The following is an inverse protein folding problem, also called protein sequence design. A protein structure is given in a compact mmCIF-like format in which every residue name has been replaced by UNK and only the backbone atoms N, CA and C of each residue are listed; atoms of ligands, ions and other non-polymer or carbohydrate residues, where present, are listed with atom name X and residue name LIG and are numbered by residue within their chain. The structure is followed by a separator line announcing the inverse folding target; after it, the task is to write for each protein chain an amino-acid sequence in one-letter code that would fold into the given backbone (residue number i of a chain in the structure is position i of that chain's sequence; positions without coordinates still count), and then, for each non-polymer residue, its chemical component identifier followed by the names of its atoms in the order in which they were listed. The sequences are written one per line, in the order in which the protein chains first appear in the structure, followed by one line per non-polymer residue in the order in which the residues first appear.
data_IF_324591003807
#
_entry.id   IF_324591003807
#
_cell.length_a   1.000
_cell.length_b   1.000
_cell.length_c   1.000
_cell.angle_alpha   90.00
_cell.angle_beta   90.00
_cell.angle_gamma   90.00
#
_symmetry.space_group_name_H-M   'P 1'
#
loop_
_entity.id
_entity.type
_entity.pdbx_description
1 polymer ?
#
# COMPACT_ATOMS: atom_id res chain seq x y z
N UNK A 1 -5.10 -17.98 7.36
CA UNK A 1 -5.30 -16.94 7.06
C UNK A 1 -6.28 -16.38 7.75
N UNK A 2 -6.17 -14.55 7.23
CA UNK A 2 -6.62 -13.72 8.67
C UNK A 2 -7.74 -12.77 7.76
N UNK A 3 -8.70 -12.08 8.91
CA UNK A 3 -9.69 -11.41 8.11
C UNK A 3 -9.27 -9.75 8.82
N UNK A 4 -9.63 -8.69 7.88
CA UNK A 4 -9.73 -7.44 8.15
C UNK A 4 -10.79 -6.99 7.86
N UNK A 5 -11.76 -6.07 8.25
CA UNK A 5 -13.13 -5.29 8.36
C UNK A 5 -12.59 -4.02 8.49
N UNK A 6 -12.96 -2.76 8.20
CA UNK A 6 -12.92 -1.55 8.02
C UNK A 6 -14.28 -1.38 6.91
N UNK A 7 -14.92 -0.13 8.30
CA UNK A 7 -16.68 0.04 8.31
C UNK A 7 -16.55 1.57 8.23
N UNK A 8 -16.96 2.10 6.76
CA UNK A 8 -17.22 3.43 7.08
C UNK A 8 -16.03 3.89 5.88
N UNK A 9 -15.54 3.45 5.43
CA UNK A 9 -14.59 3.12 4.61
C UNK A 9 -14.74 3.80 2.97
N UNK A 10 -14.77 5.19 2.41
CA UNK A 10 -15.11 5.60 0.83
C UNK A 10 -14.24 4.97 0.00
N UNK A 11 -15.17 4.77 -1.19
CA UNK A 11 -14.19 4.02 -2.44
C UNK A 11 -12.76 4.45 -2.67
N UNK A 12 -12.88 5.93 -2.53
CA UNK A 12 -12.06 6.90 -3.01
C UNK A 12 -10.21 6.22 -2.19
N UNK A 13 -11.00 6.66 -0.98
CA UNK A 13 -9.84 6.06 0.50
C UNK A 13 -9.30 4.90 0.27
N UNK A 14 -10.46 3.56 -0.12
CA UNK A 14 -10.16 1.95 -0.45
C UNK A 14 -9.17 2.13 -1.58
N UNK A 15 -8.95 2.65 -2.40
CA UNK A 15 -8.16 2.65 -3.66
C UNK A 15 -7.13 3.23 -3.35
N UNK A 16 -6.84 4.57 -2.81
CA UNK A 16 -5.62 5.01 -2.05
C UNK A 16 -5.00 4.33 -1.06
N UNK A 17 -5.64 3.84 -0.30
CA UNK A 17 -4.96 2.56 0.29
C UNK A 17 -4.22 1.50 -0.19
N UNK A 18 -4.86 0.88 -1.14
CA UNK A 18 -4.55 -0.25 -1.14
C UNK A 18 -3.45 0.29 -2.96
N UNK A 19 -3.31 1.19 -3.17
CA UNK A 19 -1.97 1.67 -3.57
C UNK A 19 -0.86 1.86 -2.89
N UNK A 20 -0.87 2.28 -2.06
CA UNK A 20 0.19 2.81 -0.55
C UNK A 20 0.32 1.57 -0.23
N UNK A 21 -0.31 0.16 0.24
CA UNK A 21 0.62 -0.33 0.72
C UNK A 21 1.23 -1.24 0.97
N UNK A 22 2.14 -1.34 0.27
CA UNK A 22 3.14 -1.93 -0.19
C UNK A 22 4.23 -1.06 0.77
N UNK A 23 3.69 0.34 0.35
CA UNK A 23 4.69 1.09 1.47
C UNK A 23 4.42 1.41 3.03
N UNK A 24 3.36 1.03 3.12
CA UNK A 24 2.87 1.24 4.56
C UNK A 24 3.65 -0.36 5.52
N UNK A 25 3.52 -1.31 4.55
CA UNK A 25 4.37 -2.30 4.89
C UNK A 25 5.98 -2.26 5.09
N UNK A 26 6.51 -1.36 4.05
CA UNK A 26 7.86 -0.96 4.58
C UNK A 26 8.19 -0.13 5.47
N UNK A 27 7.38 0.86 5.57
CA UNK A 27 7.61 1.54 6.90
C UNK A 27 7.05 0.61 7.96
N UNK A 28 6.62 -0.17 8.29
CA UNK A 28 6.06 -0.83 9.49
C UNK A 28 6.73 -2.12 9.65
N UNK A 29 7.65 -2.68 8.63
CA UNK A 29 7.74 -3.92 9.06
C UNK A 29 9.19 -3.93 9.83
N UNK A 30 9.76 -4.76 10.83
CA UNK A 30 11.27 -5.51 11.19
C UNK A 30 12.15 -5.16 10.57
N UNK A 31 13.00 -4.50 11.12
CA UNK A 31 14.49 -4.59 10.09
C UNK A 31 14.88 -5.49 9.45
N UNK A 32 14.40 -6.94 9.66
CA UNK A 32 15.21 -8.17 8.73
C UNK A 32 14.18 -8.45 8.18
N UNK A 33 12.84 -8.10 7.85
CA UNK A 33 11.33 -8.48 7.43
C UNK A 33 11.62 -8.36 6.13
N UNK A 34 11.31 -9.43 5.20
CA UNK A 34 11.50 -9.04 3.46
C UNK A 34 10.47 -7.94 2.80
N UNK A 35 11.04 -7.36 1.87
CA UNK A 35 9.67 -6.40 1.51
C UNK A 35 8.75 -7.30 0.99
N UNK A 36 7.67 -6.60 0.81
CA UNK A 36 6.31 -7.01 0.05
C UNK A 36 6.35 -6.27 -1.77
N UNK A 37 6.24 -7.46 -2.31
CA UNK A 37 6.26 -6.69 -3.94
C UNK A 37 5.11 -7.16 -4.57
N UNK A 38 3.95 -6.48 -5.60
CA UNK A 38 3.33 -6.57 -6.04
C UNK A 38 3.11 -7.38 -7.12
N UNK A 39 2.94 -8.43 -7.61
CA UNK A 39 2.68 -9.20 -8.37
C UNK A 39 1.69 -9.19 -9.46
N UNK A 40 0.43 -9.58 -8.86
CA UNK A 40 -0.73 -9.49 -9.38
C UNK A 40 -1.64 -7.86 -8.46
N UNK A 41 -2.43 -7.82 -9.41
CA UNK A 41 -3.25 -6.54 -9.02
C UNK A 41 -4.69 -6.93 -10.11
N UNK A 42 -5.59 -7.60 -9.80
CA UNK A 42 -7.03 -7.35 -10.79
C UNK A 42 -7.74 -7.03 -9.49
N UNK A 43 -9.14 -5.73 -10.71
CA UNK A 43 -10.00 -5.64 -9.82
C UNK A 43 -11.22 -5.78 -10.54
N UNK A 44 -12.71 -6.71 -10.42
CA UNK A 44 -13.87 -6.39 -11.10
C UNK A 44 -15.02 -5.66 -10.25
N UNK A 45 -15.67 -5.13 -10.71
CA UNK A 45 -17.02 -3.90 -10.27
C UNK A 45 -17.92 -4.23 -11.11
N UNK A 46 -18.57 -4.23 -9.62
CA UNK A 46 -21.17 -3.84 -10.36
C UNK A 46 -21.20 -2.59 -9.25
N UNK A 47 -22.74 -2.70 -9.54
CA UNK A 47 -23.63 -1.64 -9.12
C UNK A 47 -23.40 -1.41 -7.76
N UNK A 48 -22.97 -2.43 -6.97
CA UNK A 48 -23.29 -3.03 -5.44
C UNK A 48 -21.97 -2.88 -4.57
N UNK A 49 -20.78 -3.97 -5.45
CA UNK A 49 -19.51 -4.10 -4.85
C UNK A 49 -18.52 -3.90 -5.78
N UNK A 50 -17.50 -3.93 -4.74
CA UNK A 50 -16.05 -3.90 -5.81
C UNK A 50 -15.26 -5.29 -5.06
N UNK A 51 -15.16 -6.05 -5.84
CA UNK A 51 -13.77 -7.22 -5.93
C UNK A 51 -12.69 -6.97 -6.53
N UNK A 52 -11.30 -6.97 -5.56
CA UNK A 52 -9.98 -7.27 -5.65
C UNK A 52 -9.06 -8.04 -5.22
N UNK A 53 -8.59 -8.55 -6.32
CA UNK A 53 -7.47 -9.34 -6.12
C UNK A 53 -5.72 -9.23 -6.25
N UNK A 54 -5.21 -9.35 -5.29
CA UNK A 54 -4.23 -8.41 -4.61
C UNK A 54 -3.26 -9.26 -4.16
N UNK A 55 -2.09 -10.07 -5.13
CA UNK A 55 -1.11 -11.23 -4.84
C UNK A 55 0.61 -10.50 -4.65
N UNK A 56 0.98 -10.48 -3.94
CA UNK A 56 2.56 -10.44 -3.04
C UNK A 56 3.61 -11.32 -3.03
N UNK A 57 4.45 -11.16 -3.62
CA UNK A 57 5.86 -11.79 -2.77
C UNK A 57 6.22 -11.25 -1.58
N UNK A 58 6.41 -12.47 -1.12
CA UNK A 58 7.47 -11.66 0.48
C UNK A 58 8.45 -12.63 0.90
N UNK A 59 9.57 -12.62 0.32
CA UNK A 59 10.98 -13.62 0.37
C UNK A 59 10.53 -14.44 -0.36
N UNK A 60 10.37 -15.81 -0.04
CA UNK A 60 10.10 -17.02 -0.98
C UNK A 60 8.62 -17.72 -0.19
N UNK A 61 7.85 -16.51 -0.06
CA UNK A 61 6.10 -16.70 -0.06
C UNK A 61 5.66 -15.63 -0.84
N UNK A 62 4.60 -15.90 -0.64
CA UNK A 62 3.35 -15.49 -1.36
C UNK A 62 1.85 -14.96 -0.56
N UNK A 63 1.78 -14.04 -0.49
CA UNK A 63 -0.11 -13.63 -0.20
C UNK A 63 -0.36 -13.08 -0.98
N UNK A 64 -1.54 -13.69 -0.69
CA UNK A 64 -2.48 -13.17 -1.40
C UNK A 64 -3.94 -12.70 -0.47
N UNK A 65 -4.45 -11.68 -1.02
CA UNK A 65 -5.11 -10.52 -0.39
C UNK A 65 -6.50 -10.46 -1.54
N UNK A 66 -7.69 -11.17 -0.72
CA UNK A 66 -8.98 -10.78 -1.63
C UNK A 66 -9.95 -9.32 -1.22
N UNK A 67 -10.15 -8.49 -1.52
CA UNK A 67 -11.00 -7.41 -1.24
C UNK A 67 -12.19 -7.87 -1.41
N UNK A 68 -13.22 -7.45 -0.99
CA UNK A 68 -15.22 -7.17 -1.12
C UNK A 68 -14.79 -6.04 -0.44
N UNK A 69 -15.59 -5.02 -0.91
CA UNK A 69 -16.04 -3.62 -1.06
C UNK A 69 -17.68 -3.74 -1.14
N UNK A 70 -18.73 -3.20 0.08
CA UNK A 70 -19.98 -3.47 -0.03
C UNK A 70 -20.59 -1.57 -0.21
N UNK A 71 -20.87 -1.14 -1.13
CA UNK A 71 -20.70 0.06 -1.72
C UNK A 71 -21.82 0.86 -0.44
N UNK A 72 -23.30 -0.25 -0.45
CA UNK A 72 -23.91 0.45 0.74
C UNK A 72 -23.47 0.84 1.76
N UNK A 73 -22.76 0.46 2.47
CA UNK A 73 -22.57 0.17 3.70
C UNK A 73 -21.13 0.74 4.23
N UNK A 74 -20.42 0.89 3.04
CA UNK A 74 -19.11 1.41 2.93
C UNK A 74 -17.81 1.04 3.76
N UNK A 75 -18.40 -0.82 3.36
CA UNK A 75 -17.48 -1.50 4.37
C UNK A 75 -16.30 -2.27 3.23
N UNK A 76 -15.17 -2.38 3.89
CA UNK A 76 -14.14 -3.32 3.20
C UNK A 76 -13.72 -4.38 3.89
N UNK A 77 -14.00 -5.73 3.45
CA UNK A 77 -13.36 -6.79 4.10
C UNK A 77 -12.19 -7.47 3.28
N UNK A 78 -11.20 -8.12 3.70
CA UNK A 78 -9.98 -8.28 3.38
C UNK A 78 -9.93 -9.83 3.90
N UNK A 79 -9.63 -10.73 3.18
CA UNK A 79 -9.46 -11.86 3.62
C UNK A 79 -7.85 -12.09 2.79
N UNK A 80 -7.00 -12.33 3.97
CA UNK A 80 -5.44 -12.29 4.16
C UNK A 80 -5.30 -14.02 3.82
N UNK A 81 -4.48 -14.18 3.05
CA UNK A 81 -3.80 -15.55 2.70
C UNK A 81 -2.01 -15.41 2.65
N UNK A 82 -1.32 -16.82 3.66
CA UNK A 82 0.13 -16.48 3.07
C UNK A 82 0.81 -18.18 2.68
N UNK A 83 1.01 -18.45 1.84
CA UNK A 83 1.62 -19.52 1.12
C UNK A 83 2.93 -19.21 1.05
N UNK A 84 3.95 -20.52 1.37
CA UNK A 84 5.17 -20.39 1.16
C UNK A 84 5.69 -21.61 0.74
N UNK A 85 6.35 -21.69 -0.08
CA UNK A 85 7.16 -22.91 -1.03
C UNK A 85 7.90 -23.74 -0.10
N UNK A 86 8.79 -23.00 0.97
CA UNK A 86 9.67 -23.76 1.60
C UNK A 86 8.73 -24.19 2.70
N UNK A 87 9.49 -25.80 3.50
CA UNK A 87 8.75 -26.24 4.13
C UNK A 87 9.78 -26.36 5.86
N UNK A 88 10.84 -25.82 5.31
CA UNK A 88 11.54 -26.18 6.45
C UNK A 88 11.68 -24.67 7.60
N UNK A 89 10.32 -24.83 8.43
CA UNK A 89 11.20 -23.90 9.99
C UNK A 89 10.23 -22.86 10.09
N UNK A 90 9.64 -22.59 8.67
CA UNK A 90 9.11 -20.69 8.65
C UNK A 90 7.56 -20.88 9.32
N UNK A 91 6.80 -21.90 9.46
CA UNK A 91 5.24 -21.03 10.08
C UNK A 91 4.71 -20.39 10.80
N UNK A 92 5.88 -20.05 11.79
CA UNK A 92 5.54 -18.81 13.19
C UNK A 92 6.04 -17.63 11.78
N UNK A 93 6.30 -17.58 11.00
CA UNK A 93 6.39 -16.22 10.16
C UNK A 93 5.53 -16.12 9.05
N UNK A 94 4.36 -16.95 9.16
CA UNK A 94 3.24 -16.97 7.86
C UNK A 94 2.31 -16.26 8.98
N UNK A 95 1.79 -16.69 9.69
CA UNK A 95 0.87 -15.83 10.90
C UNK A 95 1.09 -14.83 11.55
N UNK A 96 2.89 -14.47 11.19
CA UNK A 96 3.16 -13.23 11.86
C UNK A 96 2.87 -12.34 10.56
N UNK A 97 3.26 -12.69 9.11
CA UNK A 97 2.74 -12.15 8.25
C UNK A 97 0.96 -11.79 7.90
N UNK A 98 0.73 -12.59 7.90
CA UNK A 98 -0.93 -12.44 8.00
C UNK A 98 -1.88 -11.41 9.08
N UNK A 99 -0.87 -12.06 10.29
CA UNK A 99 -1.44 -10.97 11.14
C UNK A 99 -0.96 -9.54 10.99
N UNK A 100 -0.06 -9.52 10.74
CA UNK A 100 1.04 -8.13 10.64
C UNK A 100 -0.14 -7.74 9.45
N UNK A 101 -0.16 -8.22 8.04
CA UNK A 101 -0.99 -7.20 6.92
C UNK A 101 -2.21 -7.20 7.52
N UNK A 102 -3.05 -7.43 8.32
CA UNK A 102 -4.29 -7.53 8.97
C UNK A 102 -4.06 -6.10 10.02
N UNK A 103 -3.19 -6.13 10.83
CA UNK A 103 -2.50 -5.16 11.74
C UNK A 103 -2.38 -3.63 10.85
N UNK A 104 -2.05 -3.93 9.88
CA UNK A 104 -1.36 -2.85 9.28
C UNK A 104 -2.43 -2.57 8.58
N UNK A 105 -3.85 -3.26 7.91
CA UNK A 105 -5.04 -2.70 7.53
C UNK A 105 -5.82 -1.53 8.63
N UNK A 106 -6.34 -2.37 9.88
CA UNK A 106 -6.81 -2.18 10.74
C UNK A 106 -6.10 -0.45 11.71
N UNK A 107 -4.93 -0.64 11.72
CA UNK A 107 -4.17 0.54 12.38
C UNK A 107 -4.36 1.64 11.05
N UNK A 108 -4.64 1.35 9.67
CA UNK A 108 -4.38 2.84 8.98
C UNK A 108 -6.12 2.61 8.39
N UNK A 109 -7.06 2.16 9.05
CA UNK A 109 -8.36 2.35 8.87
C UNK A 109 -9.22 3.76 9.05
N UNK A 110 -9.37 4.54 8.22
CA UNK A 110 -10.03 5.47 8.89
C UNK A 110 -9.35 7.08 8.31
N UNK A 111 -8.09 6.59 7.91
CA UNK A 111 -7.06 7.98 7.56
C UNK A 111 -7.55 8.36 6.27
N UNK A 112 -6.98 9.36 5.88
CA UNK A 112 -7.81 10.03 4.37
C UNK A 112 -6.48 9.63 3.33
N UNK A 113 -6.80 8.72 2.15
CA UNK A 113 -5.85 8.58 1.43
C UNK A 113 -5.95 8.78 0.29
N UNK A 114 -6.95 10.07 0.25
CA UNK A 114 -7.67 10.24 -1.24
C UNK A 114 -6.25 11.13 -1.93
N UNK A 115 -5.40 11.66 -1.08
CA UNK A 115 -3.96 12.45 -1.64
C UNK A 115 -3.04 11.38 -2.46
N UNK A 116 -3.11 10.01 -1.54
CA UNK A 116 -2.47 9.11 -1.98
C UNK A 116 -2.60 8.25 -3.13
N UNK A 117 -4.32 8.49 -3.66
CA UNK A 117 -4.75 8.28 -5.06
C UNK A 117 -4.22 8.49 -5.77
N UNK A 118 -3.11 9.80 -5.87
CA UNK A 118 -2.41 11.02 -6.93
C UNK A 118 -1.16 10.15 -7.26
N UNK A 119 -0.73 9.87 -6.23
CA UNK A 119 1.19 9.10 -6.07
C UNK A 119 1.38 7.86 -6.91
N UNK A 120 1.89 7.62 -8.31
CA UNK A 120 2.29 7.05 -8.75
C UNK A 120 3.18 5.62 -8.44
N UNK A 121 2.75 4.69 -8.17
CA UNK A 121 3.55 2.86 -7.65
C UNK A 121 5.03 2.66 -7.94
N UNK A 122 5.18 3.85 -9.15
CA UNK A 122 7.05 4.20 -9.08
C UNK A 122 7.30 5.13 -9.74
N UNK A 123 8.78 5.21 -9.39
CA UNK A 123 9.25 6.85 -9.57
C UNK A 123 10.45 7.55 -9.06
N UNK A 124 11.01 8.46 -9.27
CA UNK A 124 11.76 8.86 -8.21
C UNK A 124 11.00 10.50 -7.61
N UNK A 125 11.14 10.42 -6.39
CA UNK A 125 10.77 11.95 -5.85
C UNK A 125 11.63 12.86 -5.72
N UNK A 126 12.18 13.55 -5.86
CA UNK A 126 12.90 14.80 -5.57
C UNK A 126 12.34 15.74 -4.81
N UNK A 127 13.27 15.87 -3.37
CA UNK A 127 12.65 16.66 -2.19
C UNK A 127 13.01 18.35 -2.91
N UNK A 128 12.11 19.53 -2.93
CA UNK A 128 12.18 20.74 -3.58
C UNK A 128 13.57 21.41 -2.88
N UNK A 129 13.79 21.20 -1.78
CA UNK A 129 14.48 21.65 -0.86
C UNK A 129 16.04 21.19 -0.46
N UNK A 130 16.43 20.00 -0.72
CA UNK A 130 17.92 19.86 -0.81
C UNK A 130 17.83 18.56 -1.63
N UNK A 131 16.98 18.44 -3.13
CA UNK A 131 17.46 17.77 -4.20
C UNK A 131 17.65 16.45 -4.03
N UNK A 132 17.61 16.29 -2.90
CA UNK A 132 17.64 14.59 -2.42
C UNK A 132 16.51 13.34 -3.04
N UNK A 133 17.18 12.49 -3.99
CA UNK A 133 16.18 11.54 -5.03
C UNK A 133 15.92 10.14 -3.33
N UNK A 134 14.76 10.01 -3.99
CA UNK A 134 14.14 8.56 -3.40
C UNK A 134 13.39 7.83 -4.06
N UNK A 135 13.29 6.26 -4.16
CA UNK A 135 12.19 5.83 -4.83
C UNK A 135 10.95 6.08 -4.20
N UNK A 136 9.64 5.99 -4.93
CA UNK A 136 8.82 6.67 -3.90
C UNK A 136 8.02 5.74 -2.75
N UNK A 137 8.66 4.42 -3.21
CA UNK A 137 8.24 3.43 -2.67
C UNK A 137 8.95 3.61 -0.62
N UNK A 138 10.42 4.15 -0.59
CA UNK A 138 10.58 4.66 0.82
C UNK A 138 10.23 6.06 1.53
N UNK A 139 9.33 6.68 0.57
CA UNK A 139 8.74 8.03 1.33
C UNK A 139 8.30 7.60 2.47
N UNK A 140 8.45 8.59 3.26
CA UNK A 140 7.72 8.49 4.83
C UNK A 140 6.24 9.65 4.33
N UNK A 141 5.25 9.62 4.33
CA UNK A 141 4.25 10.36 4.24
C UNK A 141 3.47 10.41 5.17
N UNK A 142 3.02 11.86 5.74
CA UNK A 142 2.18 12.66 6.73
C UNK A 142 0.84 12.18 6.63
N UNK A 143 -0.03 12.05 7.63
CA UNK A 143 -1.64 12.02 7.90
C UNK A 143 -2.21 13.30 6.82
N UNK A 144 -1.30 14.19 6.56
CA UNK A 144 -2.08 15.09 5.89
C UNK A 144 -1.16 15.28 4.05
N UNK A 145 -0.64 14.37 3.72
CA UNK A 145 -0.26 13.86 2.40
C UNK A 145 1.14 14.28 2.34
N UNK A 146 1.97 14.78 3.46
CA UNK A 146 3.25 15.41 3.11
C UNK A 146 4.22 14.41 2.95
N UNK A 147 5.36 14.74 2.21
CA UNK A 147 6.40 13.58 1.93
C UNK A 147 7.50 14.00 3.06
N UNK A 148 7.95 13.37 4.11
CA UNK A 148 9.03 13.20 4.91
C UNK A 148 10.16 13.29 4.39
N UNK A 149 10.85 14.59 4.02
CA UNK A 149 12.40 14.06 3.28
C UNK A 149 13.42 13.40 4.34
N UNK A 150 14.03 12.47 4.12
CA UNK A 150 14.72 11.58 5.26
C UNK A 150 16.23 12.34 5.09
N UNK A 151 16.54 13.31 3.95
CA UNK A 151 17.84 13.59 4.49
C UNK A 151 17.99 15.41 4.74
N UNK A 152 16.80 16.23 4.88
CA UNK A 152 16.46 17.55 5.35
C UNK A 152 15.73 17.45 6.30
N UNK A 153 14.88 16.51 6.75
CA UNK A 153 13.89 16.43 7.76
C UNK A 153 13.03 17.57 7.58
N UNK A 154 12.64 17.71 6.83
CA UNK A 154 11.21 18.65 6.41
C UNK A 154 10.07 17.90 5.57
N UNK A 155 9.21 18.39 5.97
CA UNK A 155 8.04 17.88 5.40
C UNK A 155 7.77 18.86 3.93
N UNK A 156 7.48 18.35 2.83
CA UNK A 156 7.54 18.78 1.97
C UNK A 156 5.73 18.43 0.97
N UNK A 157 5.35 19.52 -0.02
CA UNK A 157 4.36 18.56 -0.64
C UNK A 157 4.63 17.76 -1.84
N UNK A 158 3.95 16.49 -2.14
CA UNK A 158 4.40 16.06 -3.30
C UNK A 158 4.16 16.92 -4.02
N UNK A 159 4.95 17.27 -5.13
CA UNK A 159 4.70 17.59 -6.38
C UNK A 159 4.84 16.93 -7.67
N UNK A 160 4.69 16.32 -8.52
CA UNK A 160 4.62 15.52 -9.88
C UNK A 160 5.28 16.78 -10.82
N UNK A 161 6.55 16.99 -10.95
CA UNK A 161 7.20 17.44 -11.93
C UNK A 161 6.34 17.15 -13.20
N UNK A 162 5.57 17.64 -14.25
CA UNK A 162 5.08 17.14 -15.08
C UNK A 162 6.42 16.67 -15.96
N UNK A 163 6.81 15.89 -16.32
CA UNK A 163 7.35 15.60 -17.59
C UNK A 163 6.28 15.55 -18.49
N UNK A 164 5.83 16.99 -19.25
CA UNK A 164 5.51 17.14 -20.69
C UNK A 164 6.74 18.41 -20.97
N UNK A 165 7.73 17.75 -21.33
CA UNK A 165 8.19 18.67 -22.37
C UNK A 165 8.52 17.26 -23.20
N UNK A 166 7.96 17.72 -24.40
CA UNK A 166 8.51 17.90 -25.65
C UNK A 166 7.97 16.51 -26.42
N UNK A 167 6.64 16.78 -27.20
CA UNK A 167 6.64 16.20 -28.67
C UNK A 167 5.06 17.28 -29.09
N UNK A 168 6.19 18.63 -29.49
CA UNK A 168 5.29 19.12 -30.35
C UNK A 168 6.04 19.53 -31.14
N UNK A 169 6.50 19.60 -32.51
CA UNK A 169 6.92 19.82 -33.59
C UNK A 169 6.10 19.04 -34.90
#
# INVERSE_FOLDING_TARGET
MEIAEIIGIDEEDLHGFMRVFPNMWEHEKPLFSPEITLVVNKYGETEEFIFGVYIYTLGSCVLAMFLEYQREFATAIFEIHGICFDSYGMKRDFQFGENRVKDIILRNAGKDYKLFSTIPLGGIFTCPKCRAQYTLRSLRVSPEGKVYCQNCGRLVKFSKEEEESENSD
#
